data_IF_377483910314
#
_entry.id   IF_377483910314
#
_cell.length_a   1.000
_cell.length_b   1.000
_cell.length_c   1.000
_cell.angle_alpha   90.00
_cell.angle_beta   90.00
_cell.angle_gamma   90.00
#
_symmetry.space_group_name_H-M   'P 1'
#
loop_
_entity.id
_entity.type
_entity.pdbx_description
1 polymer ?
#
# COMPACT_ATOMS: atom_id res chain seq x y z
N UNK A 1 -8.39 -4.05 -4.26
CA UNK A 1 -9.11 -4.11 -5.50
C UNK A 1 -8.48 -3.18 -7.28
N UNK A 2 -7.54 -2.34 -6.84
CA UNK A 2 -6.23 -2.35 -7.93
C UNK A 2 -5.82 -3.25 -8.40
N UNK A 3 -5.04 -4.50 -7.66
CA UNK A 3 -4.69 -5.48 -7.83
C UNK A 3 -5.68 -6.36 -8.54
N UNK A 4 -6.83 -6.64 -8.23
CA UNK A 4 -7.55 -7.35 -8.92
C UNK A 4 -8.19 -7.10 -10.11
N UNK A 5 -8.12 -5.35 -10.36
CA UNK A 5 -8.62 -5.31 -11.56
C UNK A 5 -7.28 -5.34 -12.26
N UNK A 6 -5.96 -5.50 -12.03
CA UNK A 6 -4.76 -5.48 -12.49
C UNK A 6 -4.65 -6.59 -13.13
N UNK A 7 -5.21 -8.02 -12.65
CA UNK A 7 -4.81 -9.46 -12.32
C UNK A 7 -6.31 -10.23 -13.35
N UNK A 8 -7.57 -9.16 -13.69
CA UNK A 8 -8.47 -9.04 -14.47
C UNK A 8 -8.32 -9.00 -16.27
N UNK A 9 -7.51 -7.32 -16.13
CA UNK A 9 -6.99 -6.90 -17.61
C UNK A 9 -5.73 -8.13 -18.15
N UNK A 10 -5.22 -8.72 -17.07
CA UNK A 10 -3.67 -9.77 -17.45
C UNK A 10 -4.62 -10.35 -17.89
N UNK A 11 -5.42 -11.66 -17.41
CA UNK A 11 -6.50 -12.44 -17.82
C UNK A 11 -6.85 -12.50 -19.25
N UNK A 12 -7.42 -11.48 -19.37
CA UNK A 12 -7.84 -10.75 -20.53
C UNK A 12 -7.21 -10.40 -21.78
N UNK A 13 -6.04 -10.05 -21.47
CA UNK A 13 -5.11 -9.31 -22.34
C UNK A 13 -3.72 -10.49 -22.85
N UNK A 14 -4.04 -11.88 -21.66
CA UNK A 14 -2.91 -13.05 -21.74
C UNK A 14 -1.47 -12.44 -21.99
N UNK A 15 -1.20 -11.37 -20.79
CA UNK A 15 0.16 -10.61 -20.53
C UNK A 15 1.64 -11.56 -20.31
N UNK A 16 2.94 -11.73 -21.02
CA UNK A 16 3.58 -12.04 -20.56
C UNK A 16 4.09 -12.01 -18.54
N UNK A 17 5.21 -13.15 -18.26
CA UNK A 17 5.04 -13.36 -16.98
C UNK A 17 6.00 -12.03 -16.23
N UNK A 18 6.63 -11.37 -16.89
CA UNK A 18 7.39 -10.17 -16.42
C UNK A 18 6.54 -9.02 -16.04
N UNK A 19 5.52 -8.66 -17.10
CA UNK A 19 4.61 -7.50 -17.70
C UNK A 19 3.32 -7.50 -16.56
N UNK A 20 3.42 -9.09 -16.19
CA UNK A 20 2.23 -9.49 -15.35
C UNK A 20 2.90 -8.75 -13.82
N UNK A 21 3.72 -9.08 -13.25
CA UNK A 21 4.25 -8.39 -12.22
C UNK A 21 4.13 -7.25 -12.09
N UNK A 22 4.78 -6.54 -12.91
CA UNK A 22 4.62 -5.07 -13.41
C UNK A 22 2.78 -4.32 -13.38
N UNK A 23 2.43 -4.88 -14.06
CA UNK A 23 1.02 -4.99 -14.23
C UNK A 23 0.31 -4.86 -12.66
N UNK A 24 0.50 -5.90 -12.04
CA UNK A 24 -0.16 -6.07 -10.72
C UNK A 24 0.71 -4.99 -9.86
N UNK A 25 1.93 -4.47 -9.62
CA UNK A 25 2.31 -3.26 -9.11
C UNK A 25 1.78 -2.39 -9.54
N UNK A 26 1.45 -1.87 -10.70
CA UNK A 26 0.65 -0.56 -10.97
C UNK A 26 -1.21 -0.69 -10.71
N UNK A 27 -1.60 -2.05 -10.72
CA UNK A 27 -2.98 -1.72 -10.12
C UNK A 27 -2.83 -1.52 -8.37
N UNK A 28 -1.84 -1.90 -7.62
CA UNK A 28 -1.89 -1.55 -6.40
C UNK A 28 -1.39 0.30 -6.46
N UNK A 29 -0.60 0.37 -6.94
CA UNK A 29 -0.36 2.00 -7.22
C UNK A 29 -1.50 3.01 -7.28
N UNK A 30 -1.97 2.34 -8.35
CA UNK A 30 -3.08 3.42 -8.86
C UNK A 30 -4.23 3.02 -7.76
N UNK A 31 -4.35 2.10 -7.05
CA UNK A 31 -5.56 1.99 -5.89
C UNK A 31 -5.12 2.39 -4.61
N UNK A 32 -3.80 2.73 -4.66
CA UNK A 32 -3.24 3.56 -3.48
C UNK A 32 -3.07 4.84 -3.93
N UNK A 33 -2.91 5.38 -4.77
CA UNK A 33 -3.09 6.76 -5.17
C UNK A 33 -4.65 7.51 -5.12
N UNK A 34 -5.19 6.77 -5.46
CA UNK A 34 -7.32 6.90 -5.91
C UNK A 34 -7.78 6.50 -4.02
N UNK A 35 -7.05 6.02 -3.10
CA UNK A 35 -7.62 5.46 -2.06
C UNK A 35 -6.97 6.96 -0.54
N UNK A 36 -5.99 7.19 -0.72
CA UNK A 36 -5.49 8.05 0.22
C UNK A 36 -4.82 9.22 -0.18
N UNK A 37 -4.48 9.35 -1.68
CA UNK A 37 -4.37 11.39 -2.15
C UNK A 37 -2.79 11.10 -1.90
N UNK A 38 -2.05 9.91 -1.91
CA UNK A 38 -0.76 10.36 -1.59
C UNK A 38 0.24 9.48 -2.82
N UNK A 39 0.50 9.72 -3.94
CA UNK A 39 0.75 8.70 -5.09
C UNK A 39 2.00 8.70 -5.01
N UNK A 40 3.14 9.50 -4.52
CA UNK A 40 4.46 9.16 -4.46
C UNK A 40 4.62 7.91 -3.36
N UNK A 41 3.70 7.92 -2.04
CA UNK A 41 3.71 6.98 -0.63
C UNK A 41 3.34 5.27 -1.91
N UNK A 42 2.08 6.03 -2.66
CA UNK A 42 1.58 4.39 -3.72
C UNK A 42 2.50 3.80 -4.63
N UNK A 43 3.58 4.50 -5.06
CA UNK A 43 4.20 4.03 -5.83
C UNK A 43 5.03 3.37 -5.21
N UNK A 44 5.81 3.57 -3.84
CA UNK A 44 6.52 2.92 -3.58
C UNK A 44 6.03 1.89 -2.98
N UNK A 45 5.01 1.90 -2.71
CA UNK A 45 4.49 0.92 -1.95
C UNK A 45 4.19 -0.31 -2.97
N UNK A 46 3.31 0.55 -3.98
CA UNK A 46 3.32 -0.91 -4.87
C UNK A 46 4.33 -1.98 -5.41
N UNK A 47 5.48 -0.87 -5.45
CA UNK A 47 6.76 -1.13 -5.91
C UNK A 47 7.66 -2.72 -5.33
N UNK A 48 7.42 -2.04 -4.15
CA UNK A 48 7.52 -3.35 -2.79
C UNK A 48 6.80 -4.41 -2.51
N UNK A 49 5.57 -3.92 -2.07
CA UNK A 49 4.61 -4.82 -2.07
C UNK A 49 4.52 -6.27 -2.45
N UNK A 50 4.87 -6.31 -3.82
CA UNK A 50 4.56 -7.46 -4.26
C UNK A 50 5.77 -8.20 -4.65
N UNK A 51 6.91 -7.27 -4.17
CA UNK A 51 8.94 -7.58 -4.25
C UNK A 51 9.53 -7.79 -3.01
N UNK A 52 8.97 -8.59 -2.25
CA UNK A 52 9.07 -8.82 -0.95
C UNK A 52 10.34 -8.32 -0.67
N UNK A 53 11.29 -7.39 -0.02
CA UNK A 53 12.16 -6.91 0.63
C UNK A 53 13.25 -6.14 -1.09
N UNK A 54 12.79 -6.13 -2.33
CA UNK A 54 13.33 -5.74 -3.51
C UNK A 54 12.26 -4.59 -3.86
N UNK A 55 13.29 -3.61 -4.23
CA UNK A 55 12.70 -2.13 -4.96
C UNK A 55 12.86 -2.47 -6.50
N UNK A 56 11.30 -2.85 -7.21
CA UNK A 56 11.65 -3.32 -8.58
C UNK A 56 11.89 -1.68 -9.33
N UNK A 57 13.17 -1.00 -9.63
CA UNK A 57 13.06 0.11 -10.27
C UNK A 57 12.92 0.02 -11.94
N UNK A 58 12.53 -1.17 -12.44
CA UNK A 58 11.88 -1.38 -13.53
C UNK A 58 10.30 -0.92 -13.40
N UNK A 59 9.60 -1.23 -12.60
CA UNK A 59 8.23 -1.09 -12.48
C UNK A 59 7.93 0.35 -12.01
N UNK A 60 8.78 1.11 -11.58
CA UNK A 60 8.69 2.56 -11.17
C UNK A 60 8.14 3.57 -11.75
N UNK A 61 8.09 3.74 -13.13
CA UNK A 61 7.26 4.74 -14.28
C UNK A 61 5.91 4.38 -14.73
N UNK A 62 5.58 2.56 -14.45
CA UNK A 62 4.19 2.14 -14.38
C UNK A 62 3.43 2.53 -13.20
N UNK A 63 4.30 2.02 -12.00
CA UNK A 63 3.40 2.25 -11.02
C UNK A 63 3.42 3.77 -10.88
N UNK A 64 4.57 5.01 -10.70
CA UNK A 64 4.15 6.51 -10.37
C UNK A 64 3.16 6.72 -11.27
N UNK A 65 3.26 6.29 -12.75
CA UNK A 65 1.45 6.95 -13.55
C UNK A 65 0.10 6.31 -13.12
N UNK A 66 0.46 4.83 -13.04
CA UNK A 66 -0.46 4.54 -12.49
C UNK A 66 -1.13 5.09 -10.96
N UNK A 67 -0.45 5.43 -10.27
CA UNK A 67 -0.69 6.19 -8.97
C UNK A 67 -0.89 7.45 -9.30
N UNK A 68 -0.22 8.51 -10.04
CA UNK A 68 -0.91 9.39 -10.22
C UNK A 68 -2.54 9.46 -10.73
N UNK A 69 -2.57 8.90 -12.13
CA UNK A 69 -3.75 8.33 -12.72
C UNK A 69 -4.53 7.81 -11.60
N UNK A 70 -4.70 6.99 -10.94
CA UNK A 70 -5.52 7.05 -9.37
C UNK A 70 -6.27 8.27 -8.64
N UNK A 71 -5.26 9.13 -8.42
CA UNK A 71 -5.18 9.96 -7.41
C UNK A 71 -6.17 11.19 -8.84
N UNK A 72 -5.81 11.46 -9.44
CA UNK A 72 -6.35 12.27 -10.37
C UNK A 72 -7.24 11.83 -10.68
N UNK A 73 -8.11 10.52 -10.89
CA UNK A 73 -9.09 9.97 -11.43
C UNK A 73 -10.00 10.22 -9.86
N UNK A 74 -9.81 9.72 -8.96
CA UNK A 74 -10.26 10.35 -7.67
C UNK A 74 -10.90 11.59 -7.29
N UNK A 75 -9.81 12.85 -7.82
CA UNK A 75 -10.08 14.11 -7.50
C UNK A 75 -10.71 15.03 -9.19
N UNK A 76 -10.27 14.86 -9.89
CA UNK A 76 -10.96 15.70 -10.55
C UNK A 76 -11.81 15.05 -11.77
N UNK A 77 -12.14 13.39 -11.69
CA UNK A 77 -13.17 13.09 -11.93
C UNK A 77 -14.42 12.73 -11.30
N UNK A 78 -14.16 12.14 -9.90
CA UNK A 78 -14.85 12.52 -9.00
C UNK A 78 -15.43 13.37 -7.91
N UNK A 79 -14.58 14.33 -7.98
CA UNK A 79 -14.84 15.46 -7.32
C UNK A 79 -14.24 15.27 -5.90
N UNK A 80 -13.64 13.98 -5.34
CA UNK A 80 -13.36 14.11 -3.96
C UNK A 80 -12.16 14.60 -3.85
N UNK A 81 -12.00 15.32 -2.51
CA UNK A 81 -11.11 15.77 -2.16
C UNK A 81 -10.17 14.61 -0.82
N UNK A 82 -9.08 14.47 -1.09
CA UNK A 82 -8.37 13.59 -0.24
C UNK A 82 -8.36 14.93 0.82
N UNK A 83 -8.05 14.55 2.22
CA UNK A 83 -7.25 15.41 3.07
C UNK A 83 -6.15 15.59 3.14
N UNK A 84 -5.74 17.22 3.39
CA UNK A 84 -4.38 17.91 3.44
C UNK A 84 -4.06 17.52 4.67
N UNK A 85 -3.07 17.06 5.49
CA UNK A 85 -2.51 17.88 7.00
C UNK A 85 -1.56 18.57 6.48
N UNK A 86 -1.24 19.85 7.30
CA UNK A 86 -0.35 20.57 6.59
C UNK A 86 -0.12 20.99 8.29
N UNK A 87 1.53 20.27 7.93
CA UNK A 87 2.28 20.23 9.46
C UNK A 87 2.65 21.94 9.38
N UNK A 88 2.04 22.67 10.19
CA UNK A 88 1.78 23.73 10.97
C UNK A 88 3.55 24.17 11.61
N UNK A 89 3.96 22.80 12.28
CA UNK A 89 4.89 23.17 13.41
C UNK A 89 6.11 21.95 13.49
N UNK A 90 7.20 22.49 12.68
CA UNK A 90 8.12 20.90 12.99
C UNK A 90 9.20 20.90 14.25
N UNK A 91 9.07 20.32 15.00
CA UNK A 91 10.04 20.09 15.96
C UNK A 91 11.91 20.24 15.71
N UNK A 92 12.48 20.95 16.02
CA UNK A 92 13.82 21.10 16.33
C UNK A 92 13.96 19.70 16.01
N UNK A 93 15.45 19.22 15.32
CA UNK A 93 15.80 18.26 15.13
C UNK A 93 16.86 17.97 16.29
N UNK A 94 16.60 17.53 17.31
CA UNK A 94 17.50 17.27 18.84
C UNK A 94 18.16 16.12 19.15
N UNK A 95 18.99 15.82 19.87
CA UNK A 95 19.56 14.03 20.32
C UNK A 95 18.32 13.93 20.63
N UNK A 96 17.23 14.82 21.79
CA UNK A 96 16.18 14.01 22.77
C UNK A 96 15.38 13.35 21.35
N UNK A 97 14.40 14.42 20.47
CA UNK A 97 13.82 14.11 19.82
C UNK A 97 13.90 12.81 18.86
N UNK A 98 15.11 12.62 18.28
CA UNK A 98 16.04 11.40 17.45
C UNK A 98 15.64 10.25 18.75
N UNK A 99 16.27 9.94 20.09
CA UNK A 99 16.19 9.30 21.18
C UNK A 99 14.49 8.63 21.28
N UNK A 100 13.19 9.98 21.07
CA UNK A 100 11.88 9.37 21.51
C UNK A 100 11.05 8.69 20.18
N UNK A 101 11.79 9.44 18.22
CA UNK A 101 11.59 8.83 17.72
C UNK A 101 11.93 6.97 17.31
N UNK A 102 13.08 6.63 17.84
CA UNK A 102 13.35 5.22 17.80
C UNK A 102 12.77 4.25 18.83
N UNK A 103 12.53 5.22 19.85
CA UNK A 103 11.61 4.61 21.26
C UNK A 103 9.88 4.52 20.67
N UNK A 104 9.67 4.98 20.01
CA UNK A 104 8.51 5.09 19.16
C UNK A 104 8.16 3.82 18.03
N UNK A 105 9.40 4.24 17.55
CA UNK A 105 9.35 3.02 16.35
C UNK A 105 9.27 1.50 16.83
N UNK A 106 10.32 1.40 18.06
CA UNK A 106 10.19 0.11 18.50
C UNK A 106 9.35 -0.09 19.41
N UNK A 107 8.11 0.70 19.61
CA UNK A 107 6.86 0.18 19.88
C UNK A 107 5.91 -0.09 19.44
N UNK A 108 5.69 0.84 18.09
CA UNK A 108 4.85 0.40 16.87
C UNK A 108 5.19 -0.39 16.45
N UNK A 109 6.69 -1.29 15.64
CA UNK A 109 6.93 -2.42 15.47
C UNK A 109 6.15 -3.57 16.65
N UNK A 110 6.39 -3.36 17.77
CA UNK A 110 5.86 -5.03 18.74
C UNK A 110 4.39 -4.58 18.43
N UNK A 111 3.62 -3.52 18.62
CA UNK A 111 2.16 -3.41 17.97
C UNK A 111 1.70 -4.15 16.71
N UNK A 112 2.10 -3.61 15.80
CA UNK A 112 2.20 -4.04 15.01
C UNK A 112 2.33 -6.10 14.31
N UNK A 113 3.19 -6.34 15.45
CA UNK A 113 3.64 -7.85 15.36
C UNK A 113 2.40 -8.27 16.24
N UNK A 114 1.73 -7.52 17.28
CA UNK A 114 0.44 -8.10 17.71
C UNK A 114 -0.65 -8.12 17.04
N UNK A 115 -0.90 -6.91 16.69
CA UNK A 115 -2.15 -6.94 15.47
C UNK A 115 -2.20 -7.89 14.58
N UNK A 116 -0.84 -8.62 13.93
CA UNK A 116 -0.89 -9.62 13.00
C UNK A 116 -1.23 -10.93 13.55
N UNK A 117 -0.54 -10.87 15.14
CA UNK A 117 -0.54 -12.31 15.64
C UNK A 117 -2.62 -12.84 16.06
N UNK A 118 -2.78 -11.49 16.43
CA UNK A 118 -4.48 -11.57 17.10
C UNK A 118 -5.03 -11.52 15.95
N UNK A 119 -5.03 -10.62 14.47
CA UNK A 119 -5.80 -11.27 13.41
C UNK A 119 -5.70 -12.75 12.94
N UNK A 120 -4.55 -13.31 12.87
CA UNK A 120 -4.12 -14.65 12.64
C UNK A 120 -5.06 -15.57 13.86
N UNK A 121 -4.88 -15.05 14.87
CA UNK A 121 -6.15 -16.01 15.72
C UNK A 121 -7.26 -16.20 16.03
N UNK A 122 -7.98 -14.51 15.90
CA UNK A 122 -9.53 -14.40 15.17
C UNK A 122 -9.89 -15.03 14.25
N UNK A 123 -8.97 -15.18 12.90
CA UNK A 123 -9.92 -16.13 11.65
C UNK A 123 -9.60 -17.60 11.83
N UNK A 124 -8.45 -17.50 12.98
CA UNK A 124 -8.68 -19.63 13.50
C UNK A 124 -9.80 -19.41 14.08
N UNK A 125 -10.13 -19.07 15.27
CA UNK A 125 -11.59 -19.06 15.78
C UNK A 125 -12.58 -18.80 15.27
N UNK A 126 -13.27 -17.77 14.09
CA UNK A 126 -14.05 -17.94 13.33
C UNK A 126 -14.04 -19.07 12.08
N UNK A 127 -13.10 -19.66 11.86
CA UNK A 127 -13.15 -20.50 10.84
C UNK A 127 -13.67 -21.78 11.70
N UNK A 128 -13.46 -22.04 12.92
CA UNK A 128 -13.32 -23.68 13.89
C UNK A 128 -14.73 -23.42 14.29
N UNK A 129 -15.37 -21.83 14.49
CA UNK A 129 -16.54 -21.97 14.29
C UNK A 129 -17.75 -21.89 13.73
N UNK A 130 -17.32 -21.49 13.01
CA UNK A 130 -18.05 -21.70 11.17
C UNK A 130 -18.71 -23.29 10.45
N UNK A 131 -17.63 -24.07 11.46
CA UNK A 131 -17.75 -25.35 11.65
C UNK A 131 -17.76 -25.68 9.39
N UNK A 132 -16.86 -24.51 9.10
CA UNK A 132 -17.14 -24.94 7.84
C UNK A 132 -14.77 -24.99 7.38
N UNK A 133 -14.83 -26.58 7.60
CA UNK A 133 -13.57 -27.06 7.06
C UNK A 133 -13.74 -26.45 5.65
N UNK A 134 -12.56 -25.69 5.35
CA UNK A 134 -12.66 -25.53 4.28
C UNK A 134 -11.14 -26.81 3.77
#
# INVERSE_FOLDING_TARGET
>A
MGESVAAAVNKFFKVNKLDKKILMMSGISAGFGAAFGAPIAGTVFGMEMVAMGKLKLEAFVPCLTASFVGHYLTTVAWGHKHEEFIIQIVPKITITTFIIVILLSVLFSLISVLYCQLRHEIEKYLIKFSGKTI
#
